data_IF_722450753110
#
_entry.id   IF_722450753110
#
_cell.length_a   1.000
_cell.length_b   1.000
_cell.length_c   1.000
_cell.angle_alpha   90.00
_cell.angle_beta   90.00
_cell.angle_gamma   90.00
#
_symmetry.space_group_name_H-M   'P 1'
#
loop_
_entity.id
_entity.type
_entity.pdbx_description
1 polymer ?
#
# COMPACT_ATOMS: atom_id res chain seq x y z
N UNK A 1 -10.94 24.00 -33.28
CA UNK A 1 -10.62 23.46 -31.63
C UNK A 1 -9.48 23.26 -31.21
N UNK A 2 -8.28 23.16 -30.89
CA UNK A 2 -7.78 21.87 -30.57
C UNK A 2 -8.00 21.35 -29.25
N UNK A 3 -7.71 20.17 -29.19
CA UNK A 3 -8.03 19.31 -27.80
C UNK A 3 -8.05 19.74 -26.67
N UNK A 4 -6.44 20.74 -26.79
CA UNK A 4 -5.83 21.79 -25.58
C UNK A 4 -6.68 22.98 -25.00
N UNK A 5 -6.83 23.38 -26.17
CA UNK A 5 -7.98 24.72 -25.95
C UNK A 5 -9.37 24.33 -25.45
N UNK A 6 -10.25 23.03 -25.82
CA UNK A 6 -10.65 22.31 -25.42
C UNK A 6 -10.80 22.31 -23.67
N UNK A 7 -9.51 21.57 -23.70
CA UNK A 7 -9.17 20.77 -22.20
C UNK A 7 -9.50 22.45 -21.03
N UNK A 8 -8.63 23.27 -21.60
CA UNK A 8 -8.35 25.02 -21.41
C UNK A 8 -10.00 25.24 -20.89
N UNK A 9 -10.84 25.33 -21.68
CA UNK A 9 -12.15 26.06 -21.53
C UNK A 9 -12.74 25.15 -20.74
N UNK A 10 -12.93 23.79 -20.57
CA UNK A 10 -13.43 22.63 -19.44
C UNK A 10 -12.94 23.47 -18.28
N UNK A 11 -11.40 23.18 -18.11
CA UNK A 11 -11.14 23.37 -16.78
C UNK A 11 -11.10 24.39 -16.25
N UNK A 12 -11.50 25.34 -16.89
CA UNK A 12 -11.49 27.19 -16.52
C UNK A 12 -13.52 27.13 -15.93
N UNK A 13 -14.19 26.69 -17.00
CA UNK A 13 -15.45 26.45 -15.67
C UNK A 13 -15.64 25.39 -14.98
N UNK A 14 -14.64 24.72 -14.66
CA UNK A 14 -14.88 23.85 -13.28
C UNK A 14 -14.40 25.05 -12.48
N UNK A 15 -13.17 25.24 -12.96
CA UNK A 15 -12.25 26.17 -11.60
C UNK A 15 -13.63 27.41 -11.54
N UNK A 16 -14.54 27.70 -12.12
CA UNK A 16 -15.59 28.62 -11.61
C UNK A 16 -16.73 28.31 -10.77
N UNK A 17 -17.00 27.33 -10.52
CA UNK A 17 -17.63 26.35 -9.72
C UNK A 17 -17.17 25.57 -9.10
N UNK A 18 -15.84 24.86 -8.49
CA UNK A 18 -15.50 24.30 -7.75
C UNK A 18 -15.56 24.36 -6.24
N UNK A 19 -16.09 25.46 -6.04
CA UNK A 19 -16.74 25.76 -4.43
C UNK A 19 -18.34 25.64 -4.16
N UNK A 20 -18.86 25.27 -5.36
CA UNK A 20 -20.28 24.98 -5.22
C UNK A 20 -20.86 23.33 -5.60
N UNK A 21 -21.28 22.86 -4.51
CA UNK A 21 -21.46 21.44 -4.70
C UNK A 21 -22.53 21.24 -5.43
N UNK A 22 -23.67 21.52 -5.77
CA UNK A 22 -24.65 21.40 -6.38
C UNK A 22 -24.22 21.24 -8.19
N UNK A 23 -23.44 22.26 -8.27
CA UNK A 23 -22.90 22.66 -9.67
C UNK A 23 -22.32 21.18 -9.73
N UNK A 24 -21.12 20.76 -9.15
CA UNK A 24 -19.68 19.64 -9.26
C UNK A 24 -21.08 18.19 -8.94
N UNK A 25 -21.93 18.05 -8.29
CA UNK A 25 -22.47 17.10 -8.23
C UNK A 25 -23.56 16.79 -9.84
N UNK A 26 -24.40 18.12 -10.33
CA UNK A 26 -24.36 17.99 -11.89
C UNK A 26 -23.64 17.48 -12.95
N UNK A 27 -22.47 18.35 -12.57
CA UNK A 27 -21.58 17.79 -13.81
C UNK A 27 -20.78 16.38 -13.45
N UNK A 28 -20.52 15.90 -12.23
CA UNK A 28 -19.99 14.37 -11.79
C UNK A 28 -21.54 13.82 -12.21
N UNK A 29 -22.40 13.78 -12.21
CA UNK A 29 -23.50 12.70 -12.96
C UNK A 29 -23.77 12.85 -14.20
N UNK A 30 -23.73 14.37 -14.60
CA UNK A 30 -23.21 14.26 -16.72
C UNK A 30 -21.91 13.25 -16.73
N UNK A 31 -21.04 13.64 -16.35
CA UNK A 31 -19.72 12.92 -16.91
C UNK A 31 -20.02 10.96 -16.16
N UNK A 32 -20.52 10.81 -15.68
CA UNK A 32 -20.36 9.40 -15.15
C UNK A 32 -21.38 8.92 -15.62
N UNK A 33 -22.45 9.49 -16.64
CA UNK A 33 -23.32 8.57 -16.91
C UNK A 33 -22.90 9.16 -19.12
N UNK A 34 -22.62 9.83 -19.65
CA UNK A 34 -22.44 10.58 -20.82
C UNK A 34 -20.74 10.79 -21.02
N UNK A 35 -19.85 10.29 -20.39
CA UNK A 35 -18.57 10.64 -20.74
C UNK A 35 -17.78 9.58 -20.33
N UNK A 36 -17.72 9.22 -19.23
CA UNK A 36 -16.89 8.16 -18.15
C UNK A 36 -16.99 6.63 -18.45
N UNK A 37 -16.58 6.03 -19.10
CA UNK A 37 -16.63 4.86 -19.30
C UNK A 37 -15.86 4.08 -18.13
N UNK A 38 -16.59 3.35 -17.04
CA UNK A 38 -16.14 2.44 -16.02
C UNK A 38 -15.32 1.45 -16.63
N UNK A 39 -13.98 1.35 -16.52
CA UNK A 39 -13.46 0.14 -17.41
C UNK A 39 -13.73 -1.11 -16.79
N UNK A 40 -13.95 -1.90 -17.35
CA UNK A 40 -14.65 -3.61 -17.11
C UNK A 40 -13.69 -4.40 -16.44
N UNK A 41 -12.19 -3.88 -16.70
CA UNK A 41 -11.42 -4.37 -15.72
C UNK A 41 -10.39 -3.01 -15.35
N UNK A 42 -10.09 -3.21 -14.39
CA UNK A 42 -8.87 -1.93 -13.49
C UNK A 42 -8.04 -2.24 -14.72
N UNK A 43 -7.47 -0.90 -15.25
CA UNK A 43 -6.40 -1.13 -15.84
C UNK A 43 -5.19 -2.05 -15.36
N UNK A 44 -4.83 -2.75 -16.31
CA UNK A 44 -4.00 -4.55 -15.32
C UNK A 44 -2.09 -3.27 -15.71
N UNK A 45 -2.03 -3.22 -14.48
CA UNK A 45 -0.54 -2.48 -13.87
C UNK A 45 0.51 -3.49 -14.28
N UNK A 46 0.81 -3.07 -15.63
CA UNK A 46 1.66 -3.74 -16.00
C UNK A 46 3.12 -3.55 -14.90
N UNK A 47 3.82 -4.08 -14.61
CA UNK A 47 4.74 -3.92 -13.45
C UNK A 47 6.07 -3.86 -14.81
N UNK A 48 6.64 -2.97 -14.76
CA UNK A 48 7.79 -2.52 -15.56
C UNK A 48 9.08 -3.58 -15.19
N UNK A 49 9.68 -4.11 -16.34
CA UNK A 49 10.36 -5.59 -15.89
C UNK A 49 11.74 -5.39 -14.81
N UNK A 50 12.29 -3.97 -15.10
CA UNK A 50 13.17 -3.51 -13.93
C UNK A 50 12.70 -3.54 -12.77
N UNK A 51 11.59 -3.18 -12.14
CA UNK A 51 10.92 -3.46 -10.85
C UNK A 51 10.42 -4.51 -10.31
N UNK A 52 10.52 -5.92 -11.12
CA UNK A 52 9.75 -6.83 -10.92
C UNK A 52 10.87 -7.43 -9.54
N UNK A 53 11.93 -7.64 -9.70
CA UNK A 53 12.81 -7.93 -8.56
C UNK A 53 12.98 -7.33 -7.21
N UNK A 54 12.55 -6.03 -7.65
CA UNK A 54 13.40 -5.16 -6.30
C UNK A 54 11.64 -4.92 -5.55
N UNK A 55 10.32 -4.89 -6.29
CA UNK A 55 9.29 -5.06 -5.67
C UNK A 55 8.70 -6.80 -5.09
N UNK A 56 9.42 -7.78 -5.14
CA UNK A 56 9.34 -9.06 -5.10
C UNK A 56 9.94 -8.97 -3.35
N UNK A 57 11.22 -8.18 -3.81
CA UNK A 57 12.40 -7.98 -2.20
C UNK A 57 11.59 -7.34 -1.62
N UNK A 58 11.17 -5.96 -1.47
CA UNK A 58 10.18 -5.31 -0.41
C UNK A 58 9.33 -6.48 -0.38
N UNK A 59 8.46 -6.51 -0.77
CA UNK A 59 7.21 -7.46 0.26
C UNK A 59 7.66 -8.58 0.85
N UNK A 60 8.42 -9.26 0.50
CA UNK A 60 8.79 -10.27 1.51
C UNK A 60 9.87 -9.55 2.57
N UNK A 61 10.85 -8.37 2.49
CA UNK A 61 11.27 -7.62 3.88
C UNK A 61 9.87 -6.96 4.39
N UNK A 62 9.28 -6.14 4.47
CA UNK A 62 8.15 -6.21 4.91
C UNK A 62 6.80 -7.33 5.82
N UNK A 63 6.73 -8.17 4.74
CA UNK A 63 6.26 -9.30 5.50
C UNK A 63 6.82 -9.97 6.63
N UNK A 64 8.12 -9.89 6.76
CA UNK A 64 8.95 -10.64 7.57
C UNK A 64 9.47 -9.38 8.80
N UNK A 65 8.44 -7.96 8.73
CA UNK A 65 8.75 -7.19 9.75
C UNK A 65 9.90 -5.98 9.73
N UNK A 66 10.59 -5.81 8.51
CA UNK A 66 11.73 -5.22 8.23
C UNK A 66 10.75 -3.85 7.38
N UNK A 67 11.27 -2.74 7.94
CA UNK A 67 11.32 -1.33 7.41
C UNK A 67 12.36 -1.60 5.52
N UNK A 68 11.57 -1.36 4.17
CA UNK A 68 12.38 -1.10 3.54
C UNK A 68 12.41 0.44 3.13
N UNK A 69 13.63 0.45 2.70
CA UNK A 69 14.41 2.19 2.12
C UNK A 69 14.19 1.47 0.47
N UNK A 70 13.25 2.03 -0.35
CA UNK A 70 13.91 2.34 -1.53
C UNK A 70 14.46 3.49 -2.29
N UNK A 71 16.03 3.35 -2.79
CA UNK A 71 16.03 4.25 -4.16
C UNK A 71 15.27 4.01 -5.04
N UNK A 72 14.68 5.21 -5.59
CA UNK A 72 14.10 4.70 -7.11
C UNK A 72 14.50 5.05 -8.34
N UNK A 73 15.69 5.72 -8.39
CA UNK A 73 16.56 5.66 -9.28
C UNK A 73 17.88 4.99 -9.27
N UNK A 74 18.04 3.88 -8.23
CA UNK A 74 19.56 2.83 -8.44
C UNK A 74 18.95 1.64 -7.95
N UNK A 75 17.57 1.74 -7.59
CA UNK A 75 16.64 0.16 -7.18
C UNK A 75 17.35 -0.53 -6.04
N UNK A 76 18.58 0.28 -5.33
CA UNK A 76 19.10 -0.21 -4.27
C UNK A 76 17.64 -0.16 -3.05
N UNK A 77 17.86 -1.03 -1.79
CA UNK A 77 17.27 -1.34 -0.99
C UNK A 77 17.88 -1.57 0.08
N UNK A 78 17.54 -0.97 1.19
CA UNK A 78 18.32 -0.98 2.90
C UNK A 78 16.98 -1.67 3.30
N UNK A 79 16.82 -2.47 4.61
CA UNK A 79 15.99 -3.32 5.15
C UNK A 79 16.91 -3.13 6.94
N UNK A 80 15.30 -1.69 7.50
CA UNK A 80 15.88 -2.36 8.77
C UNK A 80 14.23 -2.54 9.65
N UNK A 81 15.03 -3.75 11.06
CA UNK A 81 13.81 -4.35 11.71
C UNK A 81 13.19 -3.30 12.35
N UNK A 82 11.99 -3.31 12.31
CA UNK A 82 10.73 -2.73 13.00
C UNK A 82 11.20 -2.42 14.38
N UNK A 83 11.67 -3.38 15.25
CA UNK A 83 12.11 -3.66 16.30
C UNK A 83 12.99 -2.72 16.46
N UNK A 84 14.21 -2.66 16.11
CA UNK A 84 15.14 -1.63 16.04
C UNK A 84 15.13 -0.43 16.18
N UNK A 85 13.95 0.22 15.23
CA UNK A 85 13.49 1.43 15.46
C UNK A 85 12.57 1.36 16.57
N UNK A 86 11.77 0.83 17.16
CA UNK A 86 10.14 0.98 17.90
C UNK A 86 11.06 0.48 19.21
N UNK A 87 11.92 0.04 19.64
CA UNK A 87 12.76 -0.61 20.71
C UNK A 87 14.15 -1.06 20.84
N UNK A 88 15.23 0.24 20.37
CA UNK A 88 16.59 0.46 20.11
C UNK A 88 17.18 -0.28 21.15
N UNK A 89 17.26 -0.28 22.13
CA UNK A 89 18.47 -0.83 23.62
C UNK A 89 17.62 -1.82 23.50
N UNK A 90 16.56 -2.83 23.36
CA UNK A 90 16.37 -3.82 23.79
C UNK A 90 16.75 -4.59 22.51
N UNK A 91 16.47 -4.28 21.27
CA UNK A 91 16.89 -5.40 20.33
C UNK A 91 18.26 -4.82 20.31
N UNK A 92 19.33 -4.20 20.38
CA UNK A 92 20.45 -4.24 20.54
C UNK A 92 21.10 -5.15 21.70
N UNK A 93 20.27 -5.41 23.34
CA UNK A 93 20.79 -6.26 24.11
C UNK A 93 20.28 -7.57 23.64
N UNK A 94 19.80 -7.83 22.99
CA UNK A 94 19.08 -9.19 22.30
C UNK A 94 20.06 -9.89 21.66
N UNK A 95 20.67 -8.57 20.22
CA UNK A 95 21.06 -9.40 18.68
C UNK A 95 22.75 -8.54 19.01
N UNK A 96 22.95 -8.12 19.78
CA UNK A 96 23.93 -6.80 19.32
C UNK A 96 24.44 -6.15 18.73
N UNK A 97 23.28 -5.69 17.92
CA UNK A 97 23.58 -5.01 16.80
C UNK A 97 21.94 -3.78 16.92
N UNK A 98 22.67 -2.94 16.45
CA UNK A 98 22.02 -0.88 16.83
C UNK A 98 22.49 -0.26 15.19
N UNK A 99 21.54 0.70 15.08
CA UNK A 99 21.45 1.64 13.77
C UNK A 99 23.20 1.58 13.58
N UNK A 100 24.08 2.14 14.27
CA UNK A 100 25.40 3.02 14.03
C UNK A 100 26.27 1.64 13.70
N UNK A 101 25.37 0.20 13.85
CA UNK A 101 26.53 -0.75 13.59
C UNK A 101 26.07 -0.73 11.95
N UNK A 102 24.91 -0.75 11.96
CA UNK A 102 24.80 -1.08 10.26
C UNK A 102 25.04 0.01 9.10
N UNK A 103 25.51 0.21 8.56
CA UNK A 103 26.12 0.80 7.12
C UNK A 103 25.52 1.55 6.48
N UNK A 104 24.00 2.17 7.15
CA UNK A 104 22.99 2.67 6.18
C UNK A 104 23.55 3.90 5.47
N UNK A 105 22.94 3.75 3.96
CA UNK A 105 23.44 5.01 3.17
C UNK A 105 21.73 5.57 3.04
N UNK A 106 20.74 5.32 3.21
CA UNK A 106 19.64 5.65 2.94
C UNK A 106 19.30 7.52 2.99
N UNK A 107 19.63 7.50 4.17
CA UNK A 107 20.00 8.85 4.88
C UNK A 107 20.64 9.87 4.03
N UNK A 108 21.76 9.19 2.74
CA UNK A 108 22.88 10.19 1.88
C UNK A 108 21.75 10.21 0.68
N UNK A 109 20.59 9.38 0.34
CA UNK A 109 19.92 9.08 -0.97
C UNK A 109 19.21 10.52 -1.33
N UNK A 110 19.04 10.74 -2.55
CA UNK A 110 18.32 12.21 -2.86
C UNK A 110 17.11 11.83 -3.01
N UNK A 111 16.95 10.93 -3.25
CA UNK A 111 15.14 10.55 -3.41
C UNK A 111 15.57 9.16 -2.32
N UNK A 112 14.31 8.78 -1.67
CA UNK A 112 13.78 7.85 -0.65
C UNK A 112 12.38 7.53 -0.50
N UNK A 113 12.40 6.35 -1.32
CA UNK A 113 10.90 5.46 -0.66
C UNK A 113 10.90 5.04 0.27
N UNK A 114 10.40 5.28 1.59
CA UNK A 114 9.80 4.13 2.93
C UNK A 114 9.03 3.02 2.65
N UNK A 115 8.80 2.10 2.80
CA UNK A 115 7.42 0.79 3.04
C UNK A 115 7.80 0.14 4.40
N UNK A 116 6.57 0.68 5.31
CA UNK A 116 6.46 -0.05 6.21
C UNK A 116 5.69 -1.49 6.69
N UNK A 117 6.38 -2.21 7.17
CA UNK A 117 5.38 -3.77 7.42
C UNK A 117 3.81 -3.68 8.09
N UNK A 118 2.91 -3.90 7.66
CA UNK A 118 1.94 -4.09 7.74
C UNK A 118 1.42 -3.95 9.23
N UNK A 119 0.69 -2.37 9.76
CA UNK A 119 0.13 -2.46 11.12
C UNK A 119 -0.77 -3.90 11.44
N UNK A 120 -0.91 -4.16 12.59
CA UNK A 120 -2.09 -5.68 12.95
C UNK A 120 -3.52 -5.39 12.71
N UNK A 121 -4.10 -4.21 12.78
CA UNK A 121 -5.08 -3.84 12.36
C UNK A 121 -5.33 -3.84 11.30
N UNK A 122 -4.35 -3.66 9.97
CA UNK A 122 -4.73 -3.38 8.81
C UNK A 122 -4.29 -4.79 8.13
N UNK A 123 -3.77 -5.32 8.50
CA UNK A 123 -3.44 -7.05 7.96
C UNK A 123 -4.91 -7.72 8.65
N UNK A 124 -5.39 -7.58 9.86
CA UNK A 124 -6.42 -8.23 9.66
C UNK A 124 -7.66 -7.75 9.42
N UNK A 125 -7.81 -6.22 9.02
CA UNK A 125 -8.70 -5.78 8.26
C UNK A 125 -9.35 -6.80 6.36
N UNK A 126 -7.36 -6.81 6.16
CA UNK A 126 -7.63 -7.19 5.04
C UNK A 126 -7.59 -9.17 4.87
N UNK A 127 -7.24 -9.66 6.07
CA UNK A 127 -7.69 -11.19 5.97
C UNK A 127 -9.45 -11.23 6.17
N UNK A 128 -9.63 -10.18 7.16
CA UNK A 128 -11.56 -10.30 7.44
C UNK A 128 -11.62 -10.14 6.14
N UNK A 129 -11.70 -9.35 4.76
CA UNK A 129 -12.07 -8.93 4.01
C UNK A 129 -12.06 -10.36 2.98
N UNK A 130 -10.93 -10.87 3.01
CA UNK A 130 -10.16 -12.09 2.41
C UNK A 130 -11.63 -13.44 2.53
N UNK A 131 -11.58 -13.13 3.87
CA UNK A 131 -12.40 -14.23 4.34
C UNK A 131 -13.59 -14.39 3.93
N UNK A 132 -14.26 -12.84 4.10
CA UNK A 132 -15.62 -12.53 3.78
C UNK A 132 -15.87 -12.91 2.23
N UNK A 133 -15.11 -12.48 1.38
CA UNK A 133 -15.23 -13.30 -0.41
C UNK A 133 -14.54 -14.20 -1.10
N UNK A 134 -14.65 -15.35 0.30
CA UNK A 134 -13.52 -16.80 -0.23
C UNK A 134 -15.32 -17.64 -0.76
N UNK A 135 -15.14 -18.54 -1.69
CA UNK A 135 -15.52 -19.21 -2.38
C UNK A 135 -15.96 -20.62 -1.49
N UNK A 136 -15.00 -20.94 -0.52
CA UNK A 136 -15.01 -22.19 0.30
C UNK A 136 -15.33 -21.42 1.52
N UNK A 137 -16.90 -22.17 1.47
CA UNK A 137 -17.25 -21.76 2.84
C UNK A 137 -16.85 -22.72 4.10
N UNK A 138 -16.17 -23.31 4.07
CA UNK A 138 -15.42 -24.58 4.84
C UNK A 138 -14.08 -23.63 5.85
N UNK A 139 -13.82 -23.21 4.71
CA UNK A 139 -12.39 -22.45 4.90
C UNK A 139 -13.10 -21.40 5.10
N UNK A 140 -13.85 -20.55 4.50
CA UNK A 140 -13.87 -19.19 5.06
C UNK A 140 -14.41 -19.49 6.52
N UNK A 141 -15.30 -20.35 7.15
CA UNK A 141 -16.07 -20.41 8.65
C UNK A 141 -14.45 -21.01 9.64
N UNK A 142 -14.14 -21.25 9.18
CA UNK A 142 -12.33 -21.38 10.08
C UNK A 142 -11.55 -20.33 10.20
N UNK A 143 -11.38 -19.38 8.74
CA UNK A 143 -11.01 -17.88 8.99
C UNK A 143 -11.50 -17.07 9.63
N UNK A 144 -12.98 -17.06 9.67
CA UNK A 144 -13.94 -16.56 10.47
C UNK A 144 -13.36 -16.82 12.21
N UNK A 145 -13.83 -17.57 12.40
CA UNK A 145 -13.43 -18.37 13.54
C UNK A 145 -12.06 -17.83 14.58
N UNK A 146 -11.00 -18.12 13.74
CA UNK A 146 -9.63 -17.50 14.04
C UNK A 146 -9.78 -16.48 13.93
N UNK A 147 -10.09 -15.61 13.36
CA UNK A 147 -10.48 -14.19 13.35
C UNK A 147 -11.11 -13.44 14.53
N UNK A 148 -11.82 -13.92 15.05
CA UNK A 148 -12.88 -13.54 16.31
C UNK A 148 -12.06 -14.01 17.19
N UNK A 149 -10.76 -14.41 17.03
CA UNK A 149 -10.51 -15.00 18.64
C UNK A 149 -9.41 -14.07 18.98
N UNK A 150 -9.13 -13.78 20.36
CA UNK A 150 -7.56 -13.31 21.11
C UNK A 150 -6.44 -13.82 20.06
N UNK A 151 -5.45 -13.10 19.50
CA UNK A 151 -4.43 -12.97 19.19
C UNK A 151 -4.92 -13.75 17.70
N UNK A 152 -5.66 -13.06 16.44
CA UNK A 152 -6.32 -14.15 15.37
C UNK A 152 -5.03 -14.97 15.32
N UNK A 153 -4.42 -13.67 14.23
CA UNK A 153 -3.06 -14.98 13.74
C UNK A 153 -2.53 -15.83 14.47
N UNK A 154 -2.09 -15.86 15.14
CA UNK A 154 -1.88 -17.00 16.65
C UNK A 154 -2.97 -18.37 16.40
N UNK A 155 -3.71 -18.35 15.84
CA UNK A 155 -4.93 -19.42 15.96
C UNK A 155 -5.12 -19.87 14.09
N UNK A 156 -4.02 -19.60 13.34
CA UNK A 156 -3.95 -19.60 11.84
C UNK A 156 -3.50 -21.19 12.04
N UNK A 157 -2.80 -21.67 12.93
CA UNK A 157 -2.15 -23.05 12.92
C UNK A 157 -3.26 -24.24 13.38
N UNK A 158 -4.28 -24.10 13.72
CA UNK A 158 -4.99 -24.81 13.79
C UNK A 158 -6.20 -25.12 12.39
N UNK A 159 -6.15 -24.04 11.54
CA UNK A 159 -7.44 -24.33 10.42
C UNK A 159 -6.72 -25.58 9.42
#
# INVERSE_FOLDING_TARGET
MKTNDLLDNILQILYTVKENRDKLQKILRFLKNEVYVEPEKPEEIVLPEKYKKVVSQIADSINTGFICYLNPETLLTEDIPQELINNPYEFEMMTGESLDSMDLQHSKWENCICFEPLKSYESFKIMKLFAENMTDTRLQMKLINSLNRRKPFANFKAI
#
